data_IF_183209579618
#
_entry.id   IF_183209579618
#
_cell.length_a   1.000
_cell.length_b   1.000
_cell.length_c   1.000
_cell.angle_alpha   90.00
_cell.angle_beta   90.00
_cell.angle_gamma   90.00
#
_symmetry.space_group_name_H-M   'P 1'
#
loop_
_entity.id
_entity.type
_entity.pdbx_description
1 polymer ?
#
# COMPACT_ATOMS: atom_id res chain seq x y z
N UNK A 1 -8.54 -8.95 12.28
CA UNK A 1 -8.92 -10.27 12.76
C UNK A 1 -8.89 -11.09 13.50
N UNK A 2 -9.78 -12.19 13.96
CA UNK A 2 -9.67 -13.16 15.17
C UNK A 2 -9.92 -12.31 16.48
N UNK A 3 -9.26 -11.23 16.68
CA UNK A 3 -8.92 -10.63 17.99
C UNK A 3 -10.13 -9.77 18.17
N UNK A 4 -10.88 -9.57 17.44
CA UNK A 4 -12.40 -8.65 17.70
C UNK A 4 -11.87 -7.30 16.86
N UNK A 5 -11.09 -6.88 16.45
CA UNK A 5 -10.48 -5.50 15.78
C UNK A 5 -10.15 -5.99 13.78
N UNK A 6 -11.83 -6.29 13.77
CA UNK A 6 -11.84 -6.20 12.12
C UNK A 6 -11.37 -5.05 10.83
N UNK A 7 -11.14 -4.24 11.39
CA UNK A 7 -10.70 -2.69 10.32
C UNK A 7 -9.41 -2.60 10.87
N UNK A 8 -9.05 -4.00 9.65
CA UNK A 8 -7.51 -3.61 10.17
C UNK A 8 -6.81 -3.75 8.60
N UNK A 9 -5.42 -3.39 8.02
CA UNK A 9 -5.08 -3.14 6.96
C UNK A 9 -3.10 -2.89 6.96
N UNK A 10 -2.22 -3.26 6.50
CA UNK A 10 -0.91 -2.22 6.32
C UNK A 10 -0.93 -1.21 5.58
N UNK A 11 -0.24 -0.48 5.60
CA UNK A 11 0.58 0.75 4.75
C UNK A 11 0.72 0.21 2.96
N UNK A 12 -0.30 0.21 2.11
CA UNK A 12 0.05 -0.42 0.50
C UNK A 12 1.55 -0.02 0.07
N UNK A 13 2.03 -0.73 -1.04
CA UNK A 13 2.87 -0.35 -1.13
C UNK A 13 4.30 -0.56 0.22
N UNK A 14 4.27 -0.76 1.48
CA UNK A 14 5.18 -0.23 2.15
C UNK A 14 5.46 0.91 2.58
N UNK A 15 5.16 1.45 4.30
CA UNK A 15 5.66 2.69 4.83
C UNK A 15 6.97 3.51 4.39
N UNK A 16 8.22 2.53 4.49
CA UNK A 16 9.23 3.18 4.57
C UNK A 16 10.25 2.62 3.48
N UNK A 17 11.07 3.31 3.17
CA UNK A 17 11.70 2.67 1.76
C UNK A 17 10.82 2.96 0.28
N UNK A 18 11.65 2.95 -0.49
CA UNK A 18 10.70 3.26 -2.09
C UNK A 18 10.40 1.97 -2.94
N UNK A 19 9.14 1.96 -2.76
CA UNK A 19 8.82 0.97 -3.91
C UNK A 19 8.85 0.76 -4.88
N UNK A 20 8.72 -0.38 -5.70
CA UNK A 20 9.17 -0.71 -7.26
C UNK A 20 7.51 -0.97 -7.59
N UNK A 21 7.22 -0.14 -8.46
CA UNK A 21 5.56 -0.16 -9.67
C UNK A 21 5.63 -1.82 -9.63
N UNK A 22 6.10 -2.58 -9.67
CA UNK A 22 5.71 -4.26 -10.10
C UNK A 22 5.61 -4.55 -8.36
N UNK A 23 6.38 -4.24 -7.35
CA UNK A 23 5.86 -3.97 -5.65
C UNK A 23 4.24 -3.47 -4.99
N UNK A 24 4.28 -2.11 -5.81
CA UNK A 24 3.13 -1.64 -5.40
C UNK A 24 1.44 -2.02 -6.20
N UNK A 25 2.19 -2.57 -7.31
CA UNK A 25 0.89 -3.05 -8.40
C UNK A 25 0.27 -4.32 -7.65
N UNK A 26 1.05 -4.91 -6.94
CA UNK A 26 0.96 -6.16 -6.33
C UNK A 26 0.26 -6.22 -5.07
N UNK A 27 0.84 -5.28 -4.40
CA UNK A 27 0.42 -4.59 -3.21
C UNK A 27 -0.88 -4.28 -3.39
N UNK A 28 -1.61 -3.58 -4.69
CA UNK A 28 -2.81 -2.56 -4.53
C UNK A 28 -3.76 -4.60 -4.68
N UNK A 29 -3.31 -5.31 -5.52
CA UNK A 29 -4.22 -6.52 -5.68
C UNK A 29 -4.45 -7.20 -3.79
N UNK A 30 -3.81 -7.00 -3.28
CA UNK A 30 -3.96 -7.57 -1.90
C UNK A 30 -4.44 -6.63 -0.97
N UNK A 31 -4.43 -5.39 -1.41
CA UNK A 31 -4.83 -4.28 -0.28
C UNK A 31 -6.43 -3.95 -0.60
N UNK A 32 -6.99 -4.01 -2.30
CA UNK A 32 -8.24 -4.34 -2.22
C UNK A 32 -8.91 -5.32 -1.35
N UNK A 33 -8.66 -6.43 -0.75
CA UNK A 33 -9.49 -7.16 0.35
C UNK A 33 -9.01 -6.80 1.65
N UNK A 34 -8.52 -6.22 1.82
CA UNK A 34 -8.28 -5.63 3.63
C UNK A 34 -9.19 -4.82 4.47
N UNK A 35 -10.42 -4.78 5.09
CA UNK A 35 -11.12 -4.00 5.70
C UNK A 35 -10.63 -3.07 6.12
N UNK A 36 -9.67 -2.48 6.25
CA UNK A 36 -8.99 -0.88 5.95
C UNK A 36 -7.76 -0.77 5.17
N UNK A 37 -8.14 -0.34 3.80
CA UNK A 37 -7.35 0.15 2.62
C UNK A 37 -6.14 1.50 2.97
N UNK A 38 -5.27 1.88 2.96
CA UNK A 38 -4.61 3.31 2.97
C UNK A 38 -3.31 3.01 2.11
N UNK A 39 -3.17 3.83 0.99
CA UNK A 39 -1.36 4.15 1.03
C UNK A 39 -0.93 5.53 1.71
N UNK A 40 0.24 5.06 2.20
CA UNK A 40 0.93 6.00 3.16
C UNK A 40 2.29 5.61 3.12
N UNK A 41 2.92 6.77 3.34
CA UNK A 41 4.54 6.46 3.19
C UNK A 41 5.36 7.68 3.69
N UNK A 42 6.37 7.22 4.10
CA UNK A 42 7.37 7.81 4.93
C UNK A 42 8.00 9.36 4.29
N UNK A 43 8.40 10.33 5.13
CA UNK A 43 8.78 11.62 4.25
C UNK A 43 10.37 11.20 4.19
N UNK A 44 10.74 11.67 2.82
CA UNK A 44 11.97 11.42 2.14
C UNK A 44 11.26 10.35 1.21
N UNK A 45 10.36 9.24 1.40
CA UNK A 45 10.78 8.39 -0.25
C UNK A 45 9.87 9.06 -1.33
N UNK A 46 9.99 8.13 -2.46
CA UNK A 46 9.40 8.85 -3.64
C UNK A 46 7.66 8.85 -3.51
N UNK A 47 7.32 9.52 -4.30
CA UNK A 47 5.43 9.36 -4.47
C UNK A 47 5.37 8.29 -4.51
N UNK A 48 3.88 7.44 -3.71
CA UNK A 48 3.51 6.12 -3.65
C UNK A 48 1.81 6.21 -4.28
N UNK A 49 1.43 7.07 -4.55
CA UNK A 49 0.04 7.37 -5.20
C UNK A 49 0.05 6.40 -6.44
N UNK A 50 -1.28 5.71 -6.78
CA UNK A 50 -0.93 4.46 -7.74
C UNK A 50 -0.30 5.21 -9.36
N UNK A 51 -1.10 6.47 -9.77
CA UNK A 51 -0.07 7.82 -10.71
C UNK A 51 1.11 7.78 -11.08
N UNK A 52 1.91 7.49 -9.88
CA UNK A 52 3.06 8.05 -9.56
C UNK A 52 4.35 6.64 -10.49
N UNK A 53 3.69 5.67 -10.37
CA UNK A 53 4.18 4.31 -10.91
C UNK A 53 4.55 4.00 -12.22
N UNK A 54 4.00 5.41 -13.32
CA UNK A 54 4.02 5.35 -15.03
C UNK A 54 2.82 4.44 -15.59
N UNK A 55 3.21 4.46 -16.54
CA UNK A 55 1.87 3.35 -17.49
C UNK A 55 1.68 2.03 -17.25
N UNK A 56 1.23 1.61 -16.87
CA UNK A 56 1.27 -0.01 -16.65
C UNK A 56 1.85 -1.25 -17.93
#
# INVERSE_FOLDING_TARGET
GLSGQPLAGPDIGGFGGNATARLFGRWMGIAAMFPFCRGHTDSGTIDHEPWAFGQE
#
